data_IF_265194456276
#
_entry.id   IF_265194456276
#
_cell.length_a   1.000
_cell.length_b   1.000
_cell.length_c   1.000
_cell.angle_alpha   90.00
_cell.angle_beta   90.00
_cell.angle_gamma   90.00
#
_symmetry.space_group_name_H-M   'P 1'
#
loop_
_entity.id
_entity.type
_entity.pdbx_description
1 polymer ?
#
# COMPACT_ATOMS: atom_id res chain seq x y z
N UNK A 1 9.58 -10.95 -3.15
CA UNK A 1 8.84 -11.39 -2.08
C UNK A 1 7.02 -10.85 -1.91
N UNK A 2 7.83 -9.25 -1.30
CA UNK A 2 7.10 -8.20 -0.90
C UNK A 2 6.23 -8.21 -2.14
N UNK A 3 6.67 -7.37 -3.24
CA UNK A 3 6.19 -7.39 -4.25
C UNK A 3 4.59 -7.65 -4.82
N UNK A 4 4.62 -9.27 -4.37
CA UNK A 4 3.61 -10.06 -4.55
C UNK A 4 3.05 -10.37 -3.34
N UNK A 5 2.76 -9.99 -2.49
CA UNK A 5 1.95 -9.62 -1.82
C UNK A 5 1.65 -8.17 -1.18
N UNK A 6 2.14 -7.32 -1.99
CA UNK A 6 1.60 -5.78 -1.45
C UNK A 6 0.31 -5.28 -2.45
N UNK A 7 -0.42 -6.26 -3.18
CA UNK A 7 -2.05 -6.46 -3.13
C UNK A 7 -2.93 -6.51 -1.87
N UNK A 8 -2.08 -7.30 -0.99
CA UNK A 8 -3.07 -8.15 0.05
C UNK A 8 -2.57 -7.39 1.61
N UNK A 9 -1.83 -5.91 1.33
CA UNK A 9 -0.88 -5.18 2.59
C UNK A 9 -1.15 -3.91 2.44
N UNK A 10 -2.15 -3.69 3.11
CA UNK A 10 -2.82 -1.73 3.81
C UNK A 10 -1.39 -1.01 3.83
N UNK A 11 -1.31 -0.19 3.17
CA UNK A 11 -0.09 0.98 3.46
C UNK A 11 1.31 -0.19 2.96
N UNK A 12 1.46 -0.84 2.27
CA UNK A 12 2.78 -1.58 2.74
C UNK A 12 4.04 -0.58 2.37
N UNK A 13 3.72 0.32 1.67
CA UNK A 13 4.94 1.14 0.87
C UNK A 13 5.56 1.49 2.61
N UNK A 14 4.04 2.96 3.21
CA UNK A 14 5.02 3.03 4.23
C UNK A 14 5.34 2.16 5.53
N UNK A 15 4.54 0.89 5.84
CA UNK A 15 5.21 -0.20 7.01
C UNK A 15 6.20 -0.71 6.43
N UNK A 16 6.78 -0.40 5.35
CA UNK A 16 8.32 -1.04 4.72
C UNK A 16 9.32 0.40 4.18
N UNK A 17 8.73 1.29 4.46
CA UNK A 17 9.89 2.37 4.28
C UNK A 17 11.21 2.52 5.38
N UNK A 18 10.85 1.61 6.52
CA UNK A 18 12.40 1.35 7.07
C UNK A 18 13.17 0.52 6.24
N UNK A 19 12.92 -0.30 5.26
CA UNK A 19 13.61 -1.08 4.91
C UNK A 19 13.99 -0.87 3.39
N UNK A 20 13.38 -0.15 2.57
CA UNK A 20 13.87 1.02 1.69
C UNK A 20 14.92 1.83 2.22
N UNK A 21 14.79 2.53 3.14
CA UNK A 21 16.37 3.46 3.55
C UNK A 21 17.20 2.47 4.14
N UNK A 22 16.97 1.30 4.57
CA UNK A 22 18.33 0.38 4.45
C UNK A 22 18.80 -0.10 3.21
N UNK A 23 17.85 -0.54 2.72
CA UNK A 23 18.26 -1.11 0.96
C UNK A 23 19.16 0.38 0.14
N UNK A 24 18.88 1.85 0.26
CA UNK A 24 18.91 2.30 -0.65
C UNK A 24 20.44 3.43 -0.11
N UNK A 25 20.94 2.65 0.89
CA UNK A 25 22.33 3.03 1.56
C UNK A 25 23.34 2.44 0.79
N UNK A 26 24.20 3.55 0.20
CA UNK A 26 25.22 3.55 -0.54
C UNK A 26 26.25 2.71 0.33
N UNK A 27 26.48 2.49 1.81
CA UNK A 27 27.56 2.32 2.70
C UNK A 27 27.32 0.62 3.02
N UNK A 28 27.59 0.64 4.59
CA UNK A 28 27.33 -0.76 5.17
C UNK A 28 25.98 -0.99 5.47
N UNK A 29 25.35 -2.19 4.72
CA UNK A 29 24.16 -2.50 5.23
C UNK A 29 23.60 -2.55 6.66
N UNK A 30 23.37 -1.47 7.01
CA UNK A 30 22.77 -1.52 8.58
C UNK A 30 21.59 -1.71 9.02
N UNK A 31 21.43 -3.15 9.37
CA UNK A 31 19.65 -3.21 9.95
C UNK A 31 19.71 -2.65 11.19
N UNK A 32 18.96 -1.66 11.16
CA UNK A 32 18.30 -0.95 12.72
C UNK A 32 17.47 -1.79 13.73
N UNK A 33 17.15 -1.41 14.34
CA UNK A 33 16.19 -1.70 15.54
C UNK A 33 14.68 -1.06 14.70
N UNK A 34 14.39 -0.38 14.58
CA UNK A 34 13.59 0.50 13.40
C UNK A 34 12.91 -1.01 12.49
N UNK A 35 14.05 -1.39 11.18
CA UNK A 35 14.01 -2.56 10.12
C UNK A 35 13.66 -3.53 10.80
N UNK A 36 14.00 -3.59 12.07
CA UNK A 36 13.68 -5.04 13.02
C UNK A 36 11.90 -4.98 13.56
N UNK A 37 11.82 -4.02 14.17
CA UNK A 37 10.24 -3.50 14.67
C UNK A 37 9.22 -3.68 13.01
N UNK A 38 10.05 -3.25 12.19
CA UNK A 38 8.76 -3.29 11.06
C UNK A 38 8.56 -4.57 10.94
N UNK A 39 9.91 -5.18 11.00
CA UNK A 39 9.33 -6.62 9.65
C UNK A 39 8.72 -7.84 10.87
N UNK A 40 9.09 -6.96 12.24
CA UNK A 40 8.03 -8.03 13.15
C UNK A 40 6.58 -7.20 12.76
N UNK A 41 6.13 -6.52 12.73
CA UNK A 41 4.93 -5.74 12.57
C UNK A 41 4.49 -6.17 11.22
N UNK A 42 4.77 -6.74 10.28
CA UNK A 42 4.85 -7.13 8.84
C UNK A 42 4.44 -8.37 9.02
N UNK A 43 5.54 -9.38 9.83
CA UNK A 43 5.08 -10.90 10.18
C UNK A 43 3.65 -11.06 10.80
N UNK A 44 3.79 -9.93 11.85
CA UNK A 44 2.22 -10.00 12.44
C UNK A 44 1.19 -9.88 11.92
N UNK A 45 1.21 -8.90 11.09
CA UNK A 45 -0.12 -8.90 10.09
C UNK A 45 -0.23 -9.65 9.09
N UNK A 46 1.10 -10.41 8.16
CA UNK A 46 1.07 -11.77 7.71
C UNK A 46 0.41 -12.89 8.34
N UNK A 47 0.41 -12.94 9.70
CA UNK A 47 -0.38 -14.26 10.66
C UNK A 47 -1.86 -14.46 10.50
N UNK A 48 -2.29 -12.85 10.49
CA UNK A 48 -3.73 -12.74 9.96
C UNK A 48 -4.29 -11.80 8.90
N UNK A 49 -4.12 -12.12 7.57
CA UNK A 49 -4.01 -11.59 6.00
C UNK A 49 -5.62 -11.05 6.23
N UNK A 50 -5.54 -9.94 5.57
CA UNK A 50 -7.16 -9.46 5.35
C UNK A 50 -7.78 -10.73 4.02
N UNK A 51 -8.88 -11.05 4.50
CA UNK A 51 -9.42 -12.02 3.52
C UNK A 51 -10.15 -11.06 2.54
N UNK A 52 -9.39 -10.91 0.62
CA UNK A 52 -9.68 -10.20 0.11
C UNK A 52 -11.03 -11.15 -0.49
N UNK A 53 -11.97 -10.20 -0.77
CA UNK A 53 -13.07 -10.69 -1.63
C UNK A 53 -12.57 -11.25 -3.19
N UNK A 54 -13.62 -12.00 -3.66
CA UNK A 54 -13.52 -12.10 -5.73
C UNK A 54 -14.35 -11.09 -6.00
N UNK A 55 -14.20 -10.57 -7.23
CA UNK A 55 -14.65 -9.60 -7.44
C UNK A 55 -15.35 -10.03 -8.35
N UNK A 56 -16.72 -10.14 -8.85
CA UNK A 56 -17.69 -10.82 -10.13
C UNK A 56 -17.90 -10.05 -11.46
N UNK A 57 -17.77 -10.31 -12.49
CA UNK A 57 -18.17 -9.67 -13.41
C UNK A 57 -19.01 -8.43 -13.78
N UNK A 58 -18.93 -7.66 -13.87
CA UNK A 58 -20.19 -6.39 -13.93
C UNK A 58 -20.48 -5.87 -12.83
N UNK A 59 -19.52 -6.21 -11.91
CA UNK A 59 -19.90 -5.47 -10.30
C UNK A 59 -19.15 -4.46 -10.12
N UNK A 60 -20.35 -3.18 -9.93
CA UNK A 60 -19.92 -2.36 -8.95
C UNK A 60 -18.98 -2.05 -7.88
N UNK A 61 -17.88 -1.30 -8.14
CA UNK A 61 -16.54 -1.80 -6.94
C UNK A 61 -16.54 -0.14 -6.41
N UNK A 62 -16.54 0.22 -5.25
CA UNK A 62 -15.95 1.35 -4.78
C UNK A 62 -14.16 1.33 -4.67
N UNK A 63 -13.88 2.84 -5.20
CA UNK A 63 -12.29 3.29 -5.17
C UNK A 63 -11.92 3.96 -4.11
N UNK A 64 -11.36 3.60 -3.03
CA UNK A 64 -11.04 4.18 -2.01
C UNK A 64 -9.38 4.87 -2.03
N UNK A 65 -9.60 5.91 -2.54
CA UNK A 65 -8.04 6.31 -2.36
C UNK A 65 -7.38 7.24 -0.90
N UNK A 66 -5.97 7.21 -0.80
CA UNK A 66 -5.39 7.52 0.57
C UNK A 66 -4.14 7.99 -0.08
N UNK A 67 -3.27 8.64 1.03
CA UNK A 67 -1.73 9.40 0.89
C UNK A 67 -1.50 9.34 2.36
N UNK A 68 -0.39 8.93 2.58
CA UNK A 68 0.83 10.02 3.45
C UNK A 68 1.69 10.83 3.12
N UNK A 69 2.89 11.56 3.83
CA UNK A 69 4.01 11.92 3.13
C UNK A 69 4.58 11.15 2.89
N UNK A 70 4.63 10.22 2.24
CA UNK A 70 5.99 9.39 1.75
C UNK A 70 5.28 8.26 0.32
N UNK A 71 3.83 7.93 0.87
CA UNK A 71 2.87 7.22 -0.51
C UNK A 71 1.76 7.86 -0.85
N UNK A 72 1.22 6.63 -1.98
CA UNK A 72 -0.04 7.44 -2.39
C UNK A 72 -0.92 5.50 -2.42
N UNK A 73 -1.72 5.15 -1.98
CA UNK A 73 -2.28 3.95 -1.98
C UNK A 73 -3.60 4.11 -1.98
N UNK A 74 -4.14 3.00 -2.22
CA UNK A 74 -5.84 2.79 -3.17
C UNK A 74 -6.01 1.37 -3.04
N UNK A 75 -7.30 1.06 -2.60
CA UNK A 75 -7.82 0.21 -2.17
C UNK A 75 -9.46 -0.39 -3.02
N UNK A 76 -9.69 -1.42 -4.13
CA UNK A 76 -11.03 -1.75 -4.31
C UNK A 76 -11.57 -2.35 -3.16
N UNK A 77 -12.95 -1.70 -2.69
CA UNK A 77 -14.00 -2.77 -1.99
C UNK A 77 -15.51 -2.84 -3.04
N UNK A 78 -15.57 -4.41 -2.72
CA UNK A 78 -16.68 -5.00 -2.87
C UNK A 78 -17.74 -4.61 -1.69
N UNK A 79 -19.19 -4.19 -1.89
CA UNK A 79 -20.24 -3.57 -0.82
C UNK A 79 -20.82 -4.82 -1.32
N UNK A 80 -21.16 -5.40 0.20
CA UNK A 80 -22.49 -6.54 0.06
C UNK A 80 -23.32 -6.43 1.17
N UNK A 81 -24.24 -5.68 0.92
CA UNK A 81 -25.43 -5.14 1.59
C UNK A 81 -24.84 -3.99 2.59
N UNK A 82 -24.84 -4.24 3.65
CA UNK A 82 -23.64 -3.43 4.57
C UNK A 82 -22.23 -3.72 5.40
N UNK A 83 -21.73 -4.94 4.13
CA UNK A 83 -20.48 -5.18 4.48
C UNK A 83 -19.62 -4.84 3.47
N UNK A 84 -18.57 -4.32 3.71
CA UNK A 84 -17.86 -3.62 3.12
C UNK A 84 -16.27 -4.74 3.11
N UNK A 85 -16.15 -5.20 1.70
CA UNK A 85 -14.80 -6.74 1.61
C UNK A 85 -13.54 -5.79 0.55
N UNK A 86 -12.35 -5.66 1.39
CA UNK A 86 -11.59 -5.53 0.27
C UNK A 86 -11.40 -6.32 -0.83
N UNK A 87 -11.35 -6.15 -2.41
CA UNK A 87 -10.62 -6.97 -3.50
C UNK A 87 -9.35 -6.75 -3.30
N UNK A 88 -8.88 -5.13 -3.34
CA UNK A 88 -7.76 -5.57 -4.45
C UNK A 88 -6.76 -3.78 -3.36
N UNK A 89 -5.47 -3.95 -3.14
CA UNK A 89 -4.76 -3.41 -2.61
C UNK A 89 -3.84 -2.52 -3.33
N UNK A 90 -3.38 -1.02 -3.32
CA UNK A 90 -2.75 -0.80 -4.76
C UNK A 90 -1.81 0.39 -3.57
N UNK A 91 -0.10 0.08 -3.97
CA UNK A 91 0.42 1.23 -3.35
C UNK A 91 1.27 1.95 -4.35
N UNK A 92 1.96 2.97 -4.02
CA UNK A 92 2.94 3.68 -4.53
C UNK A 92 4.23 4.54 -3.53
N UNK A 93 5.63 4.05 -3.57
CA UNK A 93 6.09 4.96 -2.87
C UNK A 93 6.27 6.48 -3.85
N UNK A 94 5.82 7.42 -3.08
CA UNK A 94 6.08 8.85 -3.75
C UNK A 94 7.61 9.07 -3.74
N UNK A 95 8.17 9.57 -4.97
CA UNK A 95 9.72 10.68 -5.20
C UNK A 95 9.57 11.80 -4.72
N UNK A 96 10.69 12.05 -4.55
CA UNK A 96 10.66 13.85 -3.55
C UNK A 96 9.83 14.15 -4.21
N UNK A 97 10.02 14.96 -5.65
CA UNK A 97 9.20 15.53 -6.25
C UNK A 97 7.81 15.32 -5.88
N UNK A 98 7.22 14.06 -5.69
CA UNK A 98 5.80 13.27 -5.76
C UNK A 98 5.31 14.07 -4.60
N UNK A 99 6.39 13.88 -3.05
CA UNK A 99 5.92 14.24 -1.85
C UNK A 99 5.57 15.79 -1.25
N UNK A 100 5.71 16.23 -2.59
CA UNK A 100 5.91 17.87 -2.81
C UNK A 100 4.43 18.10 -3.24
N UNK A 101 3.98 17.68 -3.93
CA UNK A 101 2.67 17.74 -4.18
C UNK A 101 1.77 18.56 -3.45
N UNK A 102 0.34 19.29 -3.53
CA UNK A 102 -0.70 19.36 -2.76
C UNK A 102 -1.53 17.94 -2.97
N UNK A 103 -2.57 18.30 -1.56
CA UNK A 103 -3.13 16.59 -1.00
C UNK A 103 -4.23 16.34 -2.04
N UNK A 104 -4.45 17.74 -3.02
CA UNK A 104 -5.53 16.99 -4.09
C UNK A 104 -4.76 16.45 -5.08
N UNK A 105 -3.24 16.84 -5.66
CA UNK A 105 -2.57 16.35 -6.79
C UNK A 105 -2.25 14.92 -5.99
N UNK A 106 -1.71 14.76 -4.66
CA UNK A 106 -1.44 13.50 -4.15
C UNK A 106 -2.56 12.57 -4.56
N UNK A 107 -3.87 13.12 -4.12
CA UNK A 107 -4.96 12.26 -4.18
C UNK A 107 -5.60 11.59 -6.51
N UNK A 108 -5.17 12.64 -7.07
CA UNK A 108 -4.98 12.81 -8.39
C UNK A 108 -3.94 11.22 -8.68
N UNK A 109 -2.62 11.58 -8.00
CA UNK A 109 -1.62 10.90 -8.32
C UNK A 109 -2.05 9.49 -7.90
N UNK A 110 -3.13 9.10 -6.58
CA UNK A 110 -3.11 7.72 -6.24
C UNK A 110 -4.20 7.30 -7.43
N UNK A 111 -5.23 8.12 -7.58
CA UNK A 111 -6.12 7.12 -8.60
C UNK A 111 -5.29 6.61 -10.00
N UNK A 112 -4.74 7.68 -10.59
CA UNK A 112 -3.56 7.15 -11.89
C UNK A 112 -2.76 6.01 -11.38
N UNK A 113 -2.36 5.84 -10.10
CA UNK A 113 -1.94 4.56 -10.06
C UNK A 113 -2.37 3.56 -9.74
N UNK A 114 -4.04 3.79 -9.11
CA UNK A 114 -5.04 2.87 -9.43
C UNK A 114 -5.04 2.46 -10.66
N UNK A 115 -5.32 3.29 -11.80
CA UNK A 115 -6.24 2.86 -12.87
C UNK A 115 -5.07 2.16 -13.86
N UNK A 116 -3.72 2.27 -13.57
CA UNK A 116 -2.86 1.81 -14.32
C UNK A 116 -2.67 0.26 -13.67
N UNK A 117 -2.74 0.06 -12.25
CA UNK A 117 -2.32 -1.10 -11.38
C UNK A 117 -3.72 -2.32 -11.40
N UNK A 118 -4.83 -2.22 -11.73
CA UNK A 118 -5.79 -2.88 -11.36
C UNK A 118 -6.63 -2.30 -12.89
#
# INVERSE_FOLDING_TARGET
MIVALSRFISNLTDRCLPFFKALKHKGDFCWTSECQAAFDDLKIYLQKPPVLAKPTPGETLLLYLAFSEAAVSSVLIKEEGSIQRAVYYVSKSMTEAETRYPDMEKLALSLIVASRKL
#
